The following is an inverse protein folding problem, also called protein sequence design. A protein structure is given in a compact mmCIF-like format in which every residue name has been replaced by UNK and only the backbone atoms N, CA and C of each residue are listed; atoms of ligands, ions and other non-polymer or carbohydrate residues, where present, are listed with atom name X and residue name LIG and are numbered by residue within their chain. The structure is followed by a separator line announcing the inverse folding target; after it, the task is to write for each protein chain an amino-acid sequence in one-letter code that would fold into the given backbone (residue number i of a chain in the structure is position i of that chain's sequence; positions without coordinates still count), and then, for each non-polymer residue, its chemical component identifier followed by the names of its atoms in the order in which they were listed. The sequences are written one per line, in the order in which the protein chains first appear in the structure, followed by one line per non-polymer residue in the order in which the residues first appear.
data_IF_706382830098
#
_entry.id   IF_706382830098
#
_cell.length_a   1.000
_cell.length_b   1.000
_cell.length_c   1.000
_cell.angle_alpha   90.00
_cell.angle_beta   90.00
_cell.angle_gamma   90.00
#
_symmetry.space_group_name_H-M   'P 1'
#
loop_
_entity.id
_entity.type
_entity.pdbx_description
1 polymer ?
#
# COMPACT_ATOMS: atom_id res chain seq x y z
N UNK A 1 15.72 -8.63 24.60
CA UNK A 1 14.75 -8.55 23.86
C UNK A 1 13.51 -7.34 23.57
N UNK A 2 13.06 -6.61 24.56
CA UNK A 2 12.53 -5.23 24.08
C UNK A 2 13.07 -4.09 23.39
N UNK A 3 14.32 -4.09 23.99
CA UNK A 3 15.38 -3.12 22.69
C UNK A 3 14.99 -3.54 21.60
N UNK A 4 15.26 -4.67 20.85
CA UNK A 4 15.38 -5.02 19.66
C UNK A 4 14.28 -4.82 19.19
N UNK A 5 13.44 -4.90 19.28
CA UNK A 5 11.74 -4.82 19.28
C UNK A 5 11.57 -3.37 18.81
N UNK A 6 11.50 -2.12 20.12
CA UNK A 6 11.50 -0.62 19.77
C UNK A 6 12.28 -0.19 18.90
N UNK A 7 13.63 -0.94 18.31
CA UNK A 7 14.51 0.07 17.32
C UNK A 7 13.81 -0.91 16.36
N UNK A 8 13.06 -1.91 15.87
CA UNK A 8 12.67 -2.52 14.86
C UNK A 8 11.42 -1.35 14.34
N UNK A 9 10.63 -1.70 15.67
CA UNK A 9 9.64 -0.24 15.29
C UNK A 9 9.96 0.98 15.62
N UNK A 10 11.11 1.24 15.90
CA UNK A 10 11.06 2.98 15.22
C UNK A 10 11.77 2.93 13.64
N UNK A 11 12.54 1.79 13.34
CA UNK A 11 13.08 1.48 11.74
C UNK A 11 11.84 1.79 10.69
N UNK A 12 10.93 1.22 11.32
CA UNK A 12 9.39 0.80 10.17
C UNK A 12 8.93 1.92 10.29
N UNK A 13 8.60 2.59 11.34
CA UNK A 13 7.83 3.74 11.05
C UNK A 13 8.59 4.65 10.54
N UNK A 14 9.77 5.32 10.90
CA UNK A 14 10.62 5.95 9.89
C UNK A 14 10.80 5.58 7.92
N UNK A 15 10.65 4.48 7.82
CA UNK A 15 10.31 4.25 6.57
C UNK A 15 9.11 4.22 6.07
N UNK A 16 7.98 4.06 6.74
CA UNK A 16 6.80 4.48 6.64
C UNK A 16 6.49 5.99 5.86
N UNK A 17 6.84 6.79 6.81
CA UNK A 17 7.38 8.45 6.96
C UNK A 17 8.24 8.48 5.27
N UNK A 18 9.32 8.09 5.35
CA UNK A 18 10.15 7.94 3.95
C UNK A 18 9.32 8.21 2.87
N UNK A 19 8.52 7.02 2.68
CA UNK A 19 7.24 6.42 2.04
C UNK A 19 6.28 7.81 1.72
N UNK A 20 5.79 8.11 2.61
CA UNK A 20 4.72 9.12 2.84
C UNK A 20 5.06 10.57 1.96
N UNK A 21 6.88 10.76 2.70
CA UNK A 21 7.13 12.03 2.13
C UNK A 21 7.30 12.21 0.51
N UNK A 22 6.66 12.66 -0.24
CA UNK A 22 7.29 13.35 -1.40
C UNK A 22 8.25 13.59 -2.19
N UNK A 23 9.17 14.01 -1.40
CA UNK A 23 10.63 15.06 -1.29
C UNK A 23 11.48 13.56 -1.20
N UNK A 24 11.63 12.58 -2.52
CA UNK A 24 12.99 11.75 -2.44
C UNK A 24 12.59 11.20 -4.11
N UNK A 25 13.59 10.28 -3.90
CA UNK A 25 13.70 9.42 -5.10
C UNK A 25 13.27 7.53 -5.34
N UNK A 26 12.59 7.81 -3.63
CA UNK A 26 12.25 6.17 -2.85
C UNK A 26 10.22 6.65 -2.82
N UNK A 27 9.87 7.55 -3.60
CA UNK A 27 8.91 7.66 -3.58
C UNK A 27 8.03 6.28 -4.05
N UNK A 28 6.51 5.90 -3.31
CA UNK A 28 5.98 4.78 -3.99
C UNK A 28 5.41 5.40 -5.66
N UNK A 29 5.70 6.23 -6.09
CA UNK A 29 4.87 6.54 -7.21
C UNK A 29 5.46 6.91 -8.14
N UNK A 30 7.20 6.57 -8.27
CA UNK A 30 8.33 6.20 -9.15
C UNK A 30 8.24 4.59 -8.62
N UNK A 31 7.96 4.48 -7.80
CA UNK A 31 8.07 2.28 -7.85
C UNK A 31 6.86 2.10 -8.76
N UNK A 32 5.73 2.27 -8.54
CA UNK A 32 4.63 1.93 -9.19
C UNK A 32 4.53 2.69 -10.68
N UNK A 33 5.06 3.81 -11.02
CA UNK A 33 5.40 4.22 -11.88
C UNK A 33 6.26 3.65 -13.24
N UNK A 34 6.97 2.50 -12.79
CA UNK A 34 7.75 1.96 -13.98
C UNK A 34 6.85 1.01 -14.73
N UNK A 35 7.37 0.72 -15.86
CA UNK A 35 6.52 0.12 -17.64
C UNK A 35 6.02 -1.17 -16.93
N UNK A 36 6.31 -2.21 -15.92
CA UNK A 36 6.21 -3.30 -15.74
C UNK A 36 5.00 -2.75 -14.58
N UNK A 37 5.03 -2.21 -13.58
CA UNK A 37 4.04 -2.04 -13.02
C UNK A 37 2.65 -1.63 -13.61
N UNK A 38 3.09 -0.47 -14.64
CA UNK A 38 2.18 0.39 -15.23
C UNK A 38 1.33 -0.90 -16.34
N UNK A 39 2.13 -1.67 -17.06
CA UNK A 39 1.12 -2.39 -17.91
C UNK A 39 0.18 -3.56 -16.84
N UNK A 40 0.55 -4.16 -15.71
CA UNK A 40 -0.56 -4.58 -15.36
C UNK A 40 -2.06 -3.88 -14.16
N UNK A 41 -1.09 -2.51 -14.15
CA UNK A 41 -2.36 -1.43 -13.53
C UNK A 41 -3.47 -1.22 -14.71
N UNK A 42 -2.90 -1.04 -15.79
CA UNK A 42 -3.83 -0.75 -17.05
C UNK A 42 -4.81 -1.85 -16.81
N UNK A 43 -4.17 -3.18 -17.55
CA UNK A 43 -4.77 -4.02 -18.06
C UNK A 43 -5.75 -4.60 -17.03
N UNK A 44 -5.64 -4.41 -15.70
CA UNK A 44 -6.59 -4.70 -14.66
C UNK A 44 -7.94 -4.58 -14.60
N UNK A 45 -8.50 -3.64 -15.40
CA UNK A 45 -10.21 -4.16 -15.96
C UNK A 45 -10.47 -2.71 -17.03
N UNK A 46 -11.68 -2.29 -17.40
CA UNK A 46 -11.78 -1.20 -18.10
C UNK A 46 -12.29 -0.57 -16.79
N UNK A 47 -12.03 0.82 -17.29
CA UNK A 47 -12.43 2.18 -16.31
C UNK A 47 -11.89 3.44 -17.46
N UNK A 48 -12.81 4.46 -17.04
CA UNK A 48 -12.82 5.92 -17.83
C UNK A 48 -11.77 6.52 -16.28
N UNK A 49 -11.16 7.25 -17.33
CA UNK A 49 -9.67 7.96 -17.11
C UNK A 49 -10.54 9.38 -16.07
N UNK A 50 -10.63 9.72 -15.22
CA UNK A 50 -11.07 10.50 -14.06
C UNK A 50 -10.38 10.70 -12.94
N UNK A 51 -10.54 11.91 -12.26
CA UNK A 51 -9.57 11.59 -10.50
C UNK A 51 -8.88 9.86 -10.13
N UNK A 52 -9.92 9.03 -10.08
CA UNK A 52 -9.30 8.57 -8.98
C UNK A 52 -9.24 6.86 -10.27
N UNK A 53 -8.57 7.02 -11.38
CA UNK A 53 -7.90 6.17 -11.92
C UNK A 53 -7.09 5.21 -11.42
N UNK A 54 -7.01 3.58 -12.08
CA UNK A 54 -6.41 2.22 -10.68
C UNK A 54 -4.84 2.64 -10.49
N UNK A 55 -4.22 3.43 -11.08
CA UNK A 55 -2.68 3.75 -10.73
C UNK A 55 -3.10 4.41 -9.73
N UNK A 56 -4.13 6.06 -10.04
CA UNK A 56 -3.90 7.05 -8.55
C UNK A 56 -4.54 6.16 -7.30
N UNK A 57 -5.67 5.30 -7.59
CA UNK A 57 -6.50 4.58 -6.20
C UNK A 57 -5.45 3.82 -5.88
N UNK A 58 -4.47 2.99 -6.45
CA UNK A 58 -3.22 2.19 -5.77
C UNK A 58 -2.70 3.32 -4.62
N UNK A 59 -2.18 4.14 -5.12
CA UNK A 59 -1.43 5.18 -4.50
C UNK A 59 -2.32 5.76 -3.53
N UNK A 60 -3.05 6.19 -3.09
CA UNK A 60 -3.99 6.45 -2.11
C UNK A 60 -4.40 5.49 -1.13
N UNK A 61 -4.48 4.44 -1.75
CA UNK A 61 -4.88 3.34 -0.78
C UNK A 61 -3.31 2.60 0.11
N UNK A 62 -2.40 2.62 -0.79
CA UNK A 62 -1.09 2.51 -0.13
C UNK A 62 -1.08 3.93 1.03
N UNK A 63 -0.89 4.80 0.64
CA UNK A 63 -0.75 5.75 1.65
C UNK A 63 -1.63 5.51 2.74
N UNK A 64 -3.20 5.31 2.30
CA UNK A 64 -4.15 4.99 3.47
C UNK A 64 -3.70 4.61 4.81
N UNK A 65 -3.00 2.92 3.83
CA UNK A 65 -2.71 2.43 5.35
C UNK A 65 -1.48 2.46 5.88
N UNK A 66 -0.65 3.70 5.32
CA UNK A 66 0.75 3.85 5.62
C UNK A 66 0.31 4.53 6.78
N UNK A 67 -0.57 5.61 6.73
CA UNK A 67 -0.83 7.00 6.97
C UNK A 67 -1.31 6.23 8.84
N UNK A 68 -0.72 7.26 9.95
CA UNK A 68 -1.78 7.16 11.15
C UNK A 68 -3.22 7.43 10.95
N UNK A 69 -3.49 8.25 10.72
CA UNK A 69 -5.10 8.33 9.80
C UNK A 69 -5.63 7.43 8.69
N UNK A 70 -5.75 6.40 9.29
CA UNK A 70 -6.44 5.65 7.95
C UNK A 70 -7.28 5.83 7.13
N UNK A 71 -8.14 6.93 7.37
CA UNK A 71 -9.67 7.39 7.34
C UNK A 71 -9.77 7.67 6.13
N UNK A 72 -10.78 7.46 5.19
CA UNK A 72 -11.15 7.97 3.77
C UNK A 72 -11.03 9.23 3.69
N UNK A 73 -11.67 9.92 4.58
CA UNK A 73 -11.78 11.30 4.61
C UNK A 73 -10.39 12.19 4.46
N UNK A 74 -9.25 11.90 5.74
CA UNK A 74 -7.82 12.45 5.50
C UNK A 74 -7.03 11.91 4.30
N UNK A 75 -7.42 10.47 4.12
CA UNK A 75 -7.05 10.63 2.38
C UNK A 75 -7.32 11.44 1.34
N UNK A 76 -8.59 11.67 1.22
CA UNK A 76 -9.32 12.47 -0.01
C UNK A 76 -8.60 13.82 0.45
N UNK A 77 -8.38 14.34 1.99
CA UNK A 77 -7.87 15.92 1.96
C UNK A 77 -6.52 16.02 1.71
N UNK A 78 -5.67 15.23 2.04
CA UNK A 78 -4.47 15.61 1.33
C UNK A 78 -4.31 15.03 -0.43
N UNK A 79 -4.67 14.20 -0.98
CA UNK A 79 -5.04 14.13 -2.29
C UNK A 79 -5.52 15.62 -2.96
N UNK A 80 -6.66 15.84 -2.38
CA UNK A 80 -7.54 17.07 -2.49
C UNK A 80 -6.05 18.59 -2.99
N UNK A 81 -5.62 18.50 -1.44
CA UNK A 81 -4.33 19.71 -1.05
C UNK A 81 -3.42 19.71 -2.09
N UNK A 82 -2.84 18.23 -2.52
CA UNK A 82 -1.35 18.20 -3.65
C UNK A 82 -2.10 18.48 -5.22
N UNK A 83 -3.71 17.72 -5.38
CA UNK A 83 -4.14 18.42 -6.75
C UNK A 83 -4.45 19.86 -6.80
N UNK A 84 -4.91 20.70 -5.81
CA UNK A 84 -5.04 22.22 -5.88
C UNK A 84 -3.66 23.19 -6.20
N UNK A 85 -2.61 22.16 -5.90
CA UNK A 85 -1.21 23.00 -6.20
C UNK A 85 -1.04 23.12 -7.34
N UNK A 86 -1.37 22.01 -8.17
CA UNK A 86 -0.96 21.50 -9.95
C UNK A 86 -1.77 21.97 -10.62
N UNK A 87 -3.34 22.19 -10.43
CA UNK A 87 -4.34 22.64 -11.49
C UNK A 87 -5.58 23.01 -10.76
N UNK A 88 -6.02 24.31 -10.98
CA UNK A 88 -6.79 25.07 -10.63
C UNK A 88 -8.67 25.03 -11.18
N UNK A 89 -8.14 24.10 -12.08
CA UNK A 89 -9.73 24.63 -12.83
C UNK A 89 -10.71 22.84 -12.75
N UNK A 90 -10.13 22.64 -12.50
CA UNK A 90 -11.00 20.52 -11.89
C UNK A 90 -10.20 19.66 -10.84
N UNK A 91 -10.75 20.46 -9.75
CA UNK A 91 -10.75 19.72 -8.16
C UNK A 91 -11.66 18.74 -7.81
N UNK A 92 -11.19 17.39 -7.35
CA UNK A 92 -12.26 16.73 -7.03
C UNK A 92 -13.36 17.32 -6.04
N UNK A 93 -14.45 16.49 -5.67
CA UNK A 93 -15.05 16.98 -4.59
C UNK A 93 -14.35 16.34 -3.24
N UNK A 94 -14.87 16.76 -2.41
CA UNK A 94 -14.41 16.18 -0.51
C UNK A 94 -15.08 15.15 -0.33
N UNK A 95 -16.07 14.33 -1.33
CA UNK A 95 -16.82 13.68 -0.96
C UNK A 95 -15.92 12.03 -1.33
N UNK A 96 -15.55 11.37 -0.19
CA UNK A 96 -14.96 10.14 -0.06
C UNK A 96 -15.46 9.00 -0.86
N UNK A 97 -16.99 9.37 -1.18
CA UNK A 97 -17.81 8.16 -2.24
C UNK A 97 -16.90 7.57 -3.34
N UNK A 98 -16.43 8.63 -3.86
CA UNK A 98 -15.87 8.26 -5.50
C UNK A 98 -14.83 7.55 -5.13
N UNK A 99 -13.58 7.99 -4.08
CA UNK A 99 -12.25 7.33 -3.36
C UNK A 99 -13.19 6.04 -3.14
N UNK A 100 -13.75 5.46 -2.61
CA UNK A 100 -13.94 4.54 -1.65
C UNK A 100 -14.83 3.31 -2.93
N UNK A 101 -15.42 3.78 -3.83
CA UNK A 101 -15.68 2.68 -5.19
C UNK A 101 -15.18 2.43 -6.33
N UNK A 102 -13.88 3.54 -6.08
CA UNK A 102 -12.73 3.23 -7.03
C UNK A 102 -11.90 2.02 -6.56
N UNK A 103 -11.64 2.20 -4.85
CA UNK A 103 -10.75 1.14 -4.02
C UNK A 103 -11.61 -0.23 -4.02
N UNK A 104 -12.41 -0.29 -4.21
CA UNK A 104 -13.56 -1.92 -3.77
C UNK A 104 -13.48 -2.25 -5.58
N UNK A 105 -13.29 -1.39 -6.30
CA UNK A 105 -13.02 -2.15 -7.79
C UNK A 105 -11.32 -2.72 -8.57
N UNK A 106 -10.73 -2.43 -7.35
CA UNK A 106 -9.48 -3.22 -7.76
C UNK A 106 -9.36 -4.46 -7.67
N UNK A 107 -9.37 -5.46 -8.59
CA UNK A 107 -9.07 -6.56 -9.05
C UNK A 107 -8.48 -7.50 -7.76
N UNK A 108 -8.28 -8.37 -6.97
CA UNK A 108 -7.75 -8.60 -5.70
C UNK A 108 -6.52 -9.53 -6.54
N UNK A 109 -6.57 -10.00 -8.16
CA UNK A 109 -5.52 -10.79 -8.79
C UNK A 109 -4.48 -9.93 -9.56
N UNK A 110 -4.56 -8.53 -9.35
CA UNK A 110 -4.07 -7.43 -9.78
C UNK A 110 -3.08 -7.15 -8.67
N UNK A 111 -3.70 -6.69 -7.84
CA UNK A 111 -2.88 -6.70 -6.78
C UNK A 111 -1.71 -7.88 -5.83
N UNK A 112 -2.58 -9.37 -6.22
CA UNK A 112 -1.33 -10.21 -5.59
C UNK A 112 0.07 -10.43 -6.79
N UNK A 113 -0.59 -9.93 -8.12
CA UNK A 113 0.52 -9.90 -9.25
C UNK A 113 1.27 -8.34 -8.63
N UNK A 114 1.38 -7.46 -9.02
CA UNK A 114 2.17 -6.13 -7.97
C UNK A 114 3.01 -6.70 -6.78
N UNK A 115 2.22 -7.32 -5.88
CA UNK A 115 3.06 -7.90 -4.60
C UNK A 115 3.88 -9.06 -4.85
N UNK A 116 3.40 -9.65 -6.19
CA UNK A 116 4.39 -11.01 -6.68
C UNK A 116 5.66 -10.10 -7.71
N UNK A 117 5.29 -9.11 -7.95
CA UNK A 117 6.38 -8.50 -8.98
C UNK A 117 7.50 -7.85 -8.31
N UNK A 118 6.59 -6.53 -7.36
CA UNK A 118 7.44 -5.91 -6.07
C UNK A 118 8.68 -6.91 -5.44
N UNK A 119 7.85 -8.48 -4.99
CA UNK A 119 8.65 -9.33 -4.25
C UNK A 119 9.43 -9.97 -4.82
N UNK A 120 9.82 -9.95 -6.38
CA UNK A 120 10.62 -10.51 -6.99
C UNK A 120 11.95 -9.96 -7.54
N UNK A 121 11.09 -8.43 -7.69
CA UNK A 121 12.44 -7.38 -7.81
C UNK A 121 12.93 -7.48 -6.68
N UNK A 122 12.99 -7.13 -5.58
CA UNK A 122 13.38 -6.94 -4.52
C UNK A 122 14.18 -8.56 -3.74
N UNK A 123 13.63 -10.05 -4.27
CA UNK A 123 14.53 -10.69 -3.99
C UNK A 123 15.64 -10.82 -4.81
N UNK A 124 15.82 -10.32 -6.09
CA UNK A 124 16.54 -10.39 -7.14
C UNK A 124 17.74 -9.07 -7.20
N UNK A 125 17.14 -8.35 -6.28
CA UNK A 125 18.25 -6.87 -6.12
C UNK A 125 18.80 -7.50 -4.12
N UNK A 126 18.56 -8.80 -4.35
CA UNK A 126 19.30 -8.81 -2.53
C UNK A 126 20.68 -8.83 -2.37
N UNK A 127 21.26 -9.17 -1.75
CA UNK A 127 22.66 -8.95 -1.62
C UNK A 127 22.96 -10.43 -1.27
N UNK A 128 23.75 -10.88 -2.08
CA UNK A 128 24.03 -12.73 -2.35
C UNK A 128 24.62 -13.04 -0.78
N UNK A 129 25.54 -12.21 -0.04
CA UNK A 129 25.91 -12.22 0.98
C UNK A 129 24.73 -12.88 2.18
N UNK A 130 23.85 -11.92 1.81
CA UNK A 130 22.25 -12.39 2.87
C UNK A 130 21.77 -13.63 2.45
N UNK A 131 22.37 -14.83 1.71
CA UNK A 131 21.56 -15.90 0.98
C UNK A 131 22.66 -17.07 2.32
N UNK A 132 21.70 -17.88 3.19
CA UNK A 132 22.65 -18.77 3.85
C UNK A 132 22.41 -20.11 3.13
N UNK A 133 23.53 -20.54 2.61
CA UNK A 133 23.68 -21.19 1.73
C UNK A 133 22.92 -21.03 0.42
N UNK A 134 23.10 -20.31 0.12
CA UNK A 134 22.71 -19.88 -1.48
C UNK A 134 21.14 -20.12 -1.57
N UNK A 135 20.65 -19.98 0.13
CA UNK A 135 19.24 -19.79 0.03
C UNK A 135 18.47 -18.79 0.62
N UNK A 136 16.93 -18.39 0.10
CA UNK A 136 16.40 -17.17 0.70
C UNK A 136 16.13 -17.30 2.22
N UNK A 137 15.95 -16.83 3.14
CA UNK A 137 15.63 -17.02 4.20
C UNK A 137 14.49 -15.65 4.73
N UNK A 138 13.43 -15.95 4.60
CA UNK A 138 12.26 -14.94 5.15
C UNK A 138 11.99 -15.11 6.52
N UNK A 139 12.21 -13.91 6.68
CA UNK A 139 11.87 -13.73 8.28
C UNK A 139 10.21 -13.10 8.60
N UNK A 140 9.08 -14.45 9.20
CA UNK A 140 7.85 -13.46 8.89
C UNK A 140 7.64 -13.21 10.22
N UNK A 141 7.54 -12.14 10.86
CA UNK A 141 7.12 -11.75 11.93
C UNK A 141 5.30 -11.49 11.78
N UNK A 142 4.94 -12.05 12.71
CA UNK A 142 3.08 -12.17 12.64
C UNK A 142 3.09 -10.79 13.67
N UNK A 143 3.16 -10.18 14.31
CA UNK A 143 3.24 -9.36 15.70
C UNK A 143 2.64 -7.93 14.77
N UNK A 144 2.43 -7.93 13.57
CA UNK A 144 2.30 -6.52 13.45
C UNK A 144 0.82 -6.72 12.16
N UNK A 145 -0.15 -8.00 12.00
CA UNK A 145 -0.79 -8.39 11.18
C UNK A 145 -2.02 -8.40 12.19
N UNK A 146 -2.42 -7.22 12.17
CA UNK A 146 -4.30 -7.26 12.90
C UNK A 146 -5.13 -7.45 11.87
N UNK A 147 -5.79 -9.03 11.90
CA UNK A 147 -6.85 -9.17 10.93
C UNK A 147 -7.97 -9.12 11.53
N UNK A 148 -9.11 -8.62 11.42
CA UNK A 148 -10.42 -8.17 11.95
C UNK A 148 -10.58 -9.84 11.81
N UNK A 149 -10.86 -10.95 12.75
CA UNK A 149 -11.52 -11.88 12.46
C UNK A 149 -13.04 -12.16 11.24
N UNK A 150 -12.74 -13.21 10.50
CA UNK A 150 -13.52 -13.41 9.65
C UNK A 150 -14.82 -13.73 10.65
N UNK A 151 -16.30 -13.62 10.16
CA UNK A 151 -17.35 -14.19 11.22
C UNK A 151 -16.69 -15.78 11.42
N UNK A 152 -16.53 -16.81 10.19
CA UNK A 152 -16.53 -17.92 10.72
C UNK A 152 -15.21 -18.01 11.65
N UNK A 153 -14.49 -17.32 12.34
CA UNK A 153 -13.69 -17.45 13.12
C UNK A 153 -13.89 -17.14 14.58
N UNK A 154 -14.71 -15.97 14.25
CA UNK A 154 -15.48 -15.12 15.51
C UNK A 154 -16.30 -16.45 16.01
N UNK A 155 -17.15 -17.36 15.35
CA UNK A 155 -17.92 -18.10 15.77
C UNK A 155 -17.31 -19.79 16.58
N UNK A 156 -16.20 -19.73 16.35
CA UNK A 156 -15.47 -20.53 16.98
C UNK A 156 -14.89 -20.28 18.46
N UNK A 157 -14.85 -19.01 18.64
CA UNK A 157 -14.40 -18.77 20.02
C UNK A 157 -15.59 -18.35 20.87
N UNK A 158 -16.89 -18.63 20.37
CA UNK A 158 -18.14 -18.53 21.45
C UNK A 158 -18.12 -20.17 22.09
N UNK A 159 -17.46 -21.41 21.86
CA UNK A 159 -16.94 -21.99 22.89
C UNK A 159 -16.26 -21.94 23.94
N UNK A 160 -16.85 -21.48 25.50
CA UNK A 160 -16.41 -21.52 26.57
C UNK A 160 -15.41 -21.06 26.88
N UNK A 161 -15.46 -20.33 27.58
CA UNK A 161 -15.21 -19.93 29.32
C UNK A 161 -16.41 -19.01 30.12
#
# INVERSE_FOLDING_TARGET
MHYVINKLKSQIEKQKATLLDDEGSLSIESLLSSDKFQSIINNCRSFRSRFYTPFVTLILFIRQVLSPDKSCKNMVATFLASVSTEDNNNIPSSNTGPYCKARQKLPIETLESLVKLSGDSLSKSSNARWKIYNREVKLIDGTSLTMADSEENQSLRAMEC
#
